data_IF_351281415439
#
_entry.id   IF_351281415439
#
_cell.length_a   1.000
_cell.length_b   1.000
_cell.length_c   1.000
_cell.angle_alpha   90.00
_cell.angle_beta   90.00
_cell.angle_gamma   90.00
#
_symmetry.space_group_name_H-M   'P 1'
#
loop_
_entity.id
_entity.type
_entity.pdbx_description
1 polymer ?
#
# COMPACT_ATOMS: atom_id res chain seq x y z
N UNK A 1 49.12 -40.09 -65.05
CA UNK A 1 49.36 -39.53 -64.00
C UNK A 1 48.02 -40.15 -63.11
N UNK A 2 47.96 -40.74 -62.16
CA UNK A 2 47.01 -41.59 -61.31
C UNK A 2 46.43 -40.84 -60.61
N UNK A 3 45.41 -40.33 -60.42
CA UNK A 3 44.48 -39.52 -59.47
C UNK A 3 44.05 -39.97 -57.93
N UNK A 4 44.45 -40.52 -56.83
CA UNK A 4 44.26 -40.89 -55.18
C UNK A 4 43.06 -40.09 -55.17
N UNK A 5 41.63 -40.56 -54.81
CA UNK A 5 40.85 -39.89 -54.33
C UNK A 5 41.04 -40.32 -52.89
N UNK A 6 41.05 -39.44 -51.55
CA UNK A 6 40.73 -39.36 -50.37
C UNK A 6 39.63 -39.02 -49.63
N UNK A 7 38.82 -40.00 -48.83
CA UNK A 7 37.86 -39.75 -48.33
C UNK A 7 38.18 -39.69 -46.81
N UNK A 8 37.44 -38.54 -46.30
CA UNK A 8 37.41 -38.26 -44.69
C UNK A 8 37.00 -39.19 -44.14
N UNK A 9 37.36 -39.97 -43.23
CA UNK A 9 36.06 -40.32 -41.82
C UNK A 9 35.69 -39.19 -41.14
N UNK A 10 33.88 -39.28 -41.25
CA UNK A 10 32.99 -38.17 -40.06
C UNK A 10 33.42 -39.22 -38.72
N UNK A 11 33.68 -38.41 -38.04
CA UNK A 11 33.48 -38.62 -36.39
C UNK A 11 32.26 -37.93 -36.01
N UNK A 12 31.37 -38.81 -35.49
CA UNK A 12 30.41 -39.01 -35.13
C UNK A 12 30.47 -38.00 -33.21
N UNK A 13 30.24 -37.19 -33.44
CA UNK A 13 30.06 -36.54 -31.82
C UNK A 13 28.99 -37.06 -31.30
N UNK A 14 28.71 -37.61 -30.12
CA UNK A 14 27.58 -38.15 -28.90
C UNK A 14 27.75 -36.85 -28.02
N UNK A 15 25.92 -35.91 -28.40
CA UNK A 15 26.00 -34.99 -27.51
C UNK A 15 24.82 -35.44 -26.65
N UNK A 16 25.46 -35.74 -25.41
CA UNK A 16 24.44 -36.25 -24.24
C UNK A 16 24.15 -34.82 -23.56
N UNK A 17 22.77 -34.81 -24.15
CA UNK A 17 21.74 -33.90 -23.69
C UNK A 17 21.43 -33.81 -21.90
N UNK A 18 22.32 -33.43 -21.50
CA UNK A 18 21.61 -33.22 -20.02
C UNK A 18 21.03 -32.03 -19.41
N UNK A 19 19.74 -32.48 -19.30
CA UNK A 19 18.08 -31.73 -19.12
C UNK A 19 18.66 -31.23 -17.77
N UNK A 20 18.82 -29.82 -17.35
CA UNK A 20 18.75 -28.83 -16.64
C UNK A 20 17.18 -28.58 -16.23
N UNK A 21 17.23 -28.98 -15.20
CA UNK A 21 15.74 -28.53 -14.05
C UNK A 21 16.01 -27.23 -13.48
N UNK A 22 15.99 -26.38 -14.12
CA UNK A 22 16.23 -25.01 -13.33
C UNK A 22 15.40 -25.42 -11.68
N UNK A 23 16.70 -24.79 -10.72
CA UNK A 23 15.65 -24.92 -9.53
C UNK A 23 14.46 -24.65 -9.37
N UNK A 24 13.44 -25.28 -8.51
CA UNK A 24 12.42 -24.41 -8.28
C UNK A 24 12.47 -23.20 -7.66
N UNK A 25 12.77 -22.51 -8.44
CA UNK A 25 12.80 -20.88 -7.09
C UNK A 25 11.36 -20.74 -6.67
N UNK A 26 11.15 -20.99 -5.64
CA UNK A 26 9.66 -20.17 -4.86
C UNK A 26 9.71 -18.86 -4.67
N UNK A 27 8.49 -18.52 -5.52
CA UNK A 27 8.63 -17.24 -5.70
C UNK A 27 8.60 -16.54 -4.12
N UNK A 28 9.86 -15.78 -4.17
CA UNK A 28 10.02 -14.91 -2.66
C UNK A 28 9.32 -14.39 -2.63
N UNK A 29 7.37 -14.32 -1.98
CA UNK A 29 6.85 -13.85 -1.52
C UNK A 29 7.85 -12.09 -0.73
N UNK A 30 7.39 -11.01 -1.37
CA UNK A 30 7.87 -10.37 -0.14
C UNK A 30 7.40 -9.93 0.80
N UNK A 31 7.85 -10.43 1.59
CA UNK A 31 7.25 -10.23 3.57
C UNK A 31 7.50 -8.68 3.85
N UNK A 32 6.71 -7.91 3.14
CA UNK A 32 5.87 -6.38 3.63
C UNK A 32 5.44 -6.86 4.80
N UNK A 33 6.11 -6.44 6.38
CA UNK A 33 6.06 -6.63 7.58
C UNK A 33 5.53 -5.05 8.16
N UNK A 34 5.68 -4.20 7.43
CA UNK A 34 4.98 -2.80 8.33
C UNK A 34 5.20 -1.66 6.94
N UNK A 35 3.96 -0.76 7.36
CA UNK A 35 4.42 0.29 6.28
C UNK A 35 4.48 1.45 7.07
N UNK A 36 5.44 2.04 6.55
CA UNK A 36 5.88 2.76 6.97
C UNK A 36 4.92 4.89 6.65
N UNK A 37 4.61 5.73 8.06
CA UNK A 37 3.81 6.36 7.65
C UNK A 37 4.42 7.69 8.08
N UNK A 38 4.75 8.95 7.75
CA UNK A 38 5.63 10.20 8.09
C UNK A 38 4.84 11.01 7.46
N UNK A 39 5.14 11.88 7.85
CA UNK A 39 5.01 13.63 8.07
C UNK A 39 3.19 13.91 8.02
N UNK A 40 2.89 12.93 9.14
CA UNK A 40 1.32 12.74 9.09
C UNK A 40 0.85 14.11 9.93
N UNK A 41 -0.46 14.68 8.89
CA UNK A 41 -0.99 15.63 9.56
C UNK A 41 -2.84 15.78 9.36
N UNK A 42 -3.47 15.91 10.26
CA UNK A 42 -4.66 16.24 10.11
C UNK A 42 -5.24 17.03 10.64
N UNK A 43 -6.22 18.18 10.21
CA UNK A 43 -6.73 19.10 10.75
C UNK A 43 -8.48 19.59 9.97
N UNK A 44 -9.30 19.97 10.87
CA UNK A 44 -10.68 20.42 10.16
C UNK A 44 -10.90 22.10 10.52
N UNK A 45 -11.30 22.82 9.74
CA UNK A 45 -11.24 23.90 9.30
C UNK A 45 -12.53 24.59 9.34
N UNK A 46 -12.98 25.48 10.62
CA UNK A 46 -14.54 26.08 10.90
C UNK A 46 -14.35 27.16 9.82
N UNK A 47 -15.42 26.69 8.25
CA UNK A 47 -15.89 26.95 7.53
C UNK A 47 -17.23 26.20 7.47
N UNK A 48 -18.60 27.21 7.03
CA UNK A 48 -20.04 26.28 6.42
C UNK A 48 -19.98 25.87 4.86
N UNK A 49 -19.62 24.72 5.01
CA UNK A 49 -19.63 23.50 5.86
C UNK A 49 -18.60 23.35 5.86
N UNK A 50 -18.11 22.84 7.52
CA UNK A 50 -16.77 22.40 7.83
C UNK A 50 -16.23 21.29 7.26
N UNK A 51 -14.35 21.37 6.59
CA UNK A 51 -13.41 20.67 6.22
C UNK A 51 -12.90 20.11 6.57
N UNK A 52 -12.52 18.67 6.74
CA UNK A 52 -11.52 17.97 7.32
C UNK A 52 -10.48 17.63 6.29
N UNK A 53 -9.00 17.69 6.41
CA UNK A 53 -8.18 17.54 5.80
C UNK A 53 -7.05 16.63 6.37
N UNK A 54 -6.29 15.27 5.70
CA UNK A 54 -5.41 14.73 5.82
C UNK A 54 -4.30 14.76 4.92
N UNK A 55 -2.68 14.72 5.28
CA UNK A 55 -2.21 14.62 4.05
C UNK A 55 -0.87 13.62 5.40
N UNK A 56 -0.21 12.95 4.04
CA UNK A 56 0.91 12.32 4.95
C UNK A 56 1.64 11.52 3.85
N UNK A 57 2.91 11.33 4.24
CA UNK A 57 3.92 10.12 3.39
C UNK A 57 3.88 8.63 3.72
N UNK A 58 3.96 7.57 2.74
CA UNK A 58 4.02 5.92 3.22
C UNK A 58 4.70 5.30 2.42
N UNK A 59 5.69 4.57 2.88
CA UNK A 59 6.85 3.68 2.25
C UNK A 59 6.11 1.67 2.62
N UNK A 60 5.98 1.03 1.83
CA UNK A 60 5.36 -0.20 2.07
C UNK A 60 6.36 -1.20 2.38
N UNK A 61 8.18 -0.39 2.15
CA UNK A 61 8.95 -1.01 3.01
C UNK A 61 9.91 0.11 3.54
N UNK A 62 10.99 -0.18 3.81
CA UNK A 62 11.96 0.07 4.05
C UNK A 62 12.96 1.01 2.73
N UNK A 63 12.78 0.10 1.38
CA UNK A 63 13.20 0.57 0.42
C UNK A 63 12.16 0.45 -0.94
N UNK A 64 11.23 0.91 -0.70
CA UNK A 64 10.04 1.09 -1.29
C UNK A 64 10.37 2.46 -1.37
N UNK A 65 9.33 3.20 -2.50
CA UNK A 65 9.78 4.85 -2.84
C UNK A 65 8.48 5.09 -2.12
N UNK A 66 8.53 6.15 -1.16
CA UNK A 66 7.31 7.34 -0.55
C UNK A 66 6.20 7.28 -1.62
N UNK A 67 5.22 7.45 -1.18
CA UNK A 67 3.92 7.68 -1.87
C UNK A 67 3.34 8.69 -1.51
N UNK A 68 2.74 9.87 -1.67
CA UNK A 68 1.90 10.98 -0.79
C UNK A 68 0.61 10.37 -1.02
N UNK A 69 -0.12 9.89 0.03
CA UNK A 69 -1.74 10.48 -0.18
C UNK A 69 -1.92 11.16 1.24
N UNK A 70 -3.19 12.06 0.18
CA UNK A 70 -3.99 12.94 0.53
C UNK A 70 -5.74 12.52 0.81
N UNK A 71 -6.64 13.06 1.44
CA UNK A 71 -7.59 12.82 1.63
C UNK A 71 -8.67 14.08 2.18
N UNK A 72 -9.89 14.44 1.99
CA UNK A 72 -10.48 15.38 2.57
C UNK A 72 -11.86 14.73 2.79
N UNK A 73 -12.88 15.07 3.99
CA UNK A 73 -14.02 15.29 3.81
C UNK A 73 -14.95 16.30 4.33
N UNK A 74 -16.28 16.38 4.13
CA UNK A 74 -16.80 17.77 4.69
C UNK A 74 -17.91 17.33 5.62
N UNK A 75 -17.91 17.55 6.34
CA UNK A 75 -19.07 17.34 7.43
C UNK A 75 -20.08 18.25 7.63
N UNK A 76 -21.32 18.22 7.61
CA UNK A 76 -21.57 19.62 8.07
C UNK A 76 -21.88 19.65 9.98
N UNK A 77 -21.53 20.70 10.04
CA UNK A 77 -21.65 20.86 12.19
C UNK A 77 -21.21 20.37 12.69
N UNK A 78 -19.82 19.67 12.05
CA UNK A 78 -18.72 19.30 12.80
C UNK A 78 -17.53 19.87 13.12
N UNK A 79 -17.22 20.04 14.27
CA UNK A 79 -15.93 20.59 15.07
C UNK A 79 -14.89 19.92 14.91
N UNK A 80 -14.83 18.84 14.49
CA UNK A 80 -13.86 17.75 14.58
C UNK A 80 -13.72 17.04 13.12
N UNK A 81 -12.48 16.41 12.95
CA UNK A 81 -11.80 15.74 11.50
C UNK A 81 -12.78 14.95 11.45
N UNK A 82 -13.38 14.50 10.43
CA UNK A 82 -14.27 13.91 10.08
C UNK A 82 -13.42 12.51 9.71
N UNK A 83 -14.40 11.08 9.53
CA UNK A 83 -13.93 10.21 8.69
C UNK A 83 -13.78 10.42 7.03
N UNK A 84 -12.99 9.42 6.96
CA UNK A 84 -12.57 9.74 5.40
C UNK A 84 -12.77 8.33 4.57
N UNK A 85 -13.62 8.08 3.69
CA UNK A 85 -13.27 6.76 2.75
C UNK A 85 -12.11 6.52 2.07
N UNK A 86 -12.52 5.39 1.70
CA UNK A 86 -11.41 5.11 1.20
C UNK A 86 -10.93 5.62 -0.12
N UNK A 87 -9.41 6.42 -0.18
CA UNK A 87 -9.00 7.12 -0.94
C UNK A 87 -8.03 6.43 -1.79
N UNK A 88 -7.44 6.36 -2.62
CA UNK A 88 -5.95 5.96 -3.05
C UNK A 88 -4.98 7.43 -3.39
N UNK A 89 -3.54 6.94 -2.27
CA UNK A 89 -2.66 7.64 -2.87
C UNK A 89 -2.22 8.11 -4.22
N UNK A 90 -0.78 8.62 -4.12
CA UNK A 90 -0.72 9.14 -5.88
C UNK A 90 -0.15 7.84 -6.23
N UNK A 91 0.30 6.61 -5.48
CA UNK A 91 0.47 5.06 -6.35
C UNK A 91 -1.03 4.46 -6.12
N UNK A 92 -1.80 4.01 -7.45
CA UNK A 92 -2.68 3.91 -7.47
C UNK A 92 -3.09 2.46 -6.70
N UNK A 93 -1.67 1.63 -6.47
CA UNK A 93 -1.88 0.50 -5.68
C UNK A 93 -1.51 0.50 -4.15
N UNK A 94 -2.18 2.15 -3.86
CA UNK A 94 -1.78 2.18 -2.04
C UNK A 94 -2.93 2.66 -1.87
N UNK A 95 -4.04 2.72 -1.06
CA UNK A 95 -5.46 3.24 -0.40
C UNK A 95 -5.29 3.68 1.11
N UNK A 96 -6.11 4.05 1.46
CA UNK A 96 -5.99 4.63 2.99
C UNK A 96 -7.52 4.52 2.99
N UNK A 97 -7.91 4.95 4.72
CA UNK A 97 -8.98 5.19 4.89
C UNK A 97 -9.03 5.55 6.48
N UNK A 98 -9.41 6.76 7.03
CA UNK A 98 -9.65 7.15 8.09
C UNK A 98 -10.90 7.16 8.94
N UNK A 99 -10.77 6.26 10.42
CA UNK A 99 -12.38 6.08 10.49
C UNK A 99 -12.38 6.55 12.05
N UNK A 100 -13.41 7.40 12.46
CA UNK A 100 -13.45 8.04 13.40
C UNK A 100 -14.54 7.34 14.32
N UNK A 101 -13.58 7.03 15.39
CA UNK A 101 -14.33 5.91 16.53
C UNK A 101 -15.25 6.70 17.59
N UNK A 102 -16.03 5.96 18.00
CA UNK A 102 -16.74 6.70 19.29
C UNK A 102 -16.37 7.06 20.13
N UNK A 103 -15.23 7.13 21.06
CA UNK A 103 -14.06 7.26 22.03
C UNK A 103 -13.36 8.60 21.39
N UNK A 104 -13.40 9.16 20.42
CA UNK A 104 -12.85 10.19 19.83
C UNK A 104 -11.71 10.14 19.41
N UNK A 105 -11.09 8.62 18.84
CA UNK A 105 -10.58 8.39 18.42
C UNK A 105 -10.09 8.49 17.02
N UNK A 106 -9.35 7.83 16.56
CA UNK A 106 -9.64 7.59 14.95
C UNK A 106 -9.16 6.21 14.72
N UNK A 107 -9.14 5.75 13.31
CA UNK A 107 -8.39 4.37 13.07
C UNK A 107 -8.01 4.73 11.27
N UNK A 108 -6.61 4.57 11.26
CA UNK A 108 -6.29 4.59 10.07
C UNK A 108 -5.60 3.09 9.22
N UNK A 109 -6.38 3.14 8.50
CA UNK A 109 -6.58 2.15 7.41
C UNK A 109 -5.66 2.13 6.41
N UNK A 110 -4.51 1.22 5.99
CA UNK A 110 -3.59 1.20 4.89
C UNK A 110 -4.08 -0.46 3.40
N UNK A 111 -4.08 0.07 2.70
CA UNK A 111 -3.95 -0.96 2.01
C UNK A 111 -3.18 -0.91 0.67
N UNK A 112 -2.12 -1.81 0.42
CA UNK A 112 -1.73 -2.16 -1.23
C UNK A 112 -2.06 -3.62 -1.80
N UNK A 113 -2.54 -3.12 -3.18
CA UNK A 113 -2.63 -4.28 -3.92
C UNK A 113 -0.92 -4.73 -4.20
N UNK A 114 -0.78 -5.94 -3.94
CA UNK A 114 0.78 -6.32 -4.30
C UNK A 114 0.84 -6.88 -6.07
N UNK A 115 0.19 -6.84 -6.71
CA UNK A 115 0.19 -6.49 -8.11
C UNK A 115 -1.39 -7.09 -8.57
N UNK A 116 -1.53 -6.60 -10.33
CA UNK A 116 -2.24 -7.21 -10.84
C UNK A 116 -1.65 -7.61 -11.99
N UNK A 117 -2.15 -9.18 -12.09
CA UNK A 117 -3.31 -9.41 -11.52
C UNK A 117 -3.44 -10.14 -10.18
N UNK A 118 -2.46 -10.19 -9.01
CA UNK A 118 -2.18 -11.37 -8.10
C UNK A 118 -3.27 -10.75 -7.07
N UNK A 119 -4.17 -12.28 -6.52
CA UNK A 119 -5.17 -11.87 -5.45
C UNK A 119 -4.88 -11.18 -4.20
N UNK A 120 -3.87 -10.55 -4.00
CA UNK A 120 -2.83 -10.59 -2.76
C UNK A 120 -3.26 -8.66 -2.48
N UNK A 121 -3.73 -8.70 -1.43
CA UNK A 121 -4.19 -7.22 -1.02
C UNK A 121 -3.39 -7.37 0.52
N UNK A 122 -2.69 -6.54 0.96
CA UNK A 122 -2.29 -6.57 2.56
C UNK A 122 -2.62 -5.09 3.29
N UNK A 123 -3.23 -5.30 4.08
CA UNK A 123 -4.10 -4.51 5.07
C UNK A 123 -3.70 -4.31 6.11
N UNK A 124 -3.44 -3.17 6.82
CA UNK A 124 -2.69 -2.67 8.15
C UNK A 124 -3.86 -1.57 8.57
N UNK A 125 -3.47 -1.56 10.08
CA UNK A 125 -5.14 -0.71 10.48
C UNK A 125 -3.91 -0.18 11.83
N UNK A 126 -3.76 1.04 12.22
CA UNK A 126 -2.96 1.72 13.34
C UNK A 126 -4.15 2.57 13.71
N UNK A 127 -4.28 2.39 15.13
CA UNK A 127 -5.00 2.80 15.97
C UNK A 127 -4.57 4.45 16.63
N UNK A 128 -5.25 5.60 16.37
CA UNK A 128 -4.68 6.78 16.76
C UNK A 128 -5.66 7.12 18.08
N UNK A 129 -5.01 7.57 19.49
CA UNK A 129 -5.37 8.20 20.50
C UNK A 129 -5.80 8.74 20.04
N UNK A 130 -7.27 9.11 20.80
CA UNK A 130 -8.21 11.03 21.34
C UNK A 130 -7.66 11.62 21.29
N UNK A 131 -6.59 11.61 22.31
CA UNK A 131 -5.78 12.57 22.94
C UNK A 131 -4.80 13.02 21.98
N UNK A 132 -4.39 12.36 20.79
CA UNK A 132 -3.43 13.20 19.67
C UNK A 132 -4.52 14.25 18.98
N UNK A 133 -5.95 14.06 19.26
CA UNK A 133 -6.45 15.05 18.50
C UNK A 133 -6.86 16.54 19.41
N UNK A 134 -6.58 17.80 19.14
CA UNK A 134 -6.69 18.71 20.06
C UNK A 134 -7.78 19.52 19.27
N UNK A 135 -8.98 20.25 20.10
CA UNK A 135 -9.45 21.55 19.57
C UNK A 135 -9.22 22.55 19.57
N UNK A 136 -8.96 23.26 19.00
CA UNK A 136 -8.38 24.81 19.01
C UNK A 136 -9.70 25.60 18.99
N UNK A 137 -9.43 26.68 20.11
CA UNK A 137 -10.25 27.65 20.27
C UNK A 137 -10.14 28.97 19.27
N UNK A 138 -9.74 28.03 18.17
CA UNK A 138 -9.21 29.77 17.00
C UNK A 138 -10.48 29.52 15.95
N UNK A 139 -10.27 30.85 15.22
CA UNK A 139 -11.09 31.19 14.08
C UNK A 139 -11.24 30.56 13.00
N UNK A 140 -10.35 29.49 12.27
CA UNK A 140 -9.87 28.83 11.71
C UNK A 140 -9.80 27.53 11.54
N UNK A 141 -9.29 26.72 12.91
CA UNK A 141 -9.04 25.22 13.10
C UNK A 141 -10.29 24.83 14.08
N UNK A 142 -10.57 24.15 14.18
CA UNK A 142 -11.75 23.25 15.04
C UNK A 142 -10.67 22.20 15.57
N UNK A 143 -10.07 21.57 15.07
CA UNK A 143 -9.27 20.39 15.70
C UNK A 143 -8.13 20.31 14.75
N UNK A 144 -6.77 19.91 15.47
CA UNK A 144 -5.37 19.46 14.95
C UNK A 144 -5.37 18.44 15.55
N UNK A 145 -4.31 17.36 14.16
CA UNK A 145 -3.74 16.21 15.00
C UNK A 145 -2.16 16.81 15.70
N UNK A 146 -1.97 16.52 16.95
CA UNK A 146 -0.50 16.79 17.90
C UNK A 146 -0.02 15.57 17.63
N UNK A 147 -0.57 14.50 17.62
CA UNK A 147 0.67 12.88 17.93
C UNK A 147 1.79 13.13 17.15
N UNK A 148 2.75 12.01 17.03
CA UNK A 148 3.96 11.92 15.96
C UNK A 148 3.06 11.72 15.15
N UNK A 149 4.12 12.46 14.14
CA UNK A 149 4.11 12.60 12.42
C UNK A 149 4.48 11.71 11.93
N UNK A 150 5.34 10.92 12.39
CA UNK A 150 5.64 9.38 11.79
C UNK A 150 5.67 7.95 12.93
N UNK A 151 5.24 7.23 12.09
CA UNK A 151 4.90 5.67 13.17
C UNK A 151 4.72 4.73 12.28
N UNK A 152 4.78 3.51 12.68
CA UNK A 152 4.54 2.27 11.58
C UNK A 152 2.89 1.86 12.27
N UNK A 153 2.52 1.32 10.72
CA UNK A 153 1.10 0.32 10.83
C UNK A 153 1.91 -0.88 10.13
N UNK A 154 1.61 -1.67 12.14
CA UNK A 154 2.16 -3.02 11.98
C UNK A 154 0.80 -4.14 11.65
N UNK A 155 1.01 -5.50 12.08
CA UNK A 155 0.00 -6.63 12.29
C UNK A 155 -0.10 -6.78 10.51
N UNK A 156 0.30 -6.65 9.34
CA UNK A 156 -0.17 -6.98 8.43
C UNK A 156 -0.85 -8.13 7.74
N UNK A 157 -2.19 -7.82 7.69
CA UNK A 157 -2.58 -9.30 7.29
C UNK A 157 -2.71 -9.02 5.72
N UNK A 158 -2.74 -10.66 4.71
CA UNK A 158 -2.55 -10.66 3.72
C UNK A 158 -4.23 -10.91 3.54
N UNK A 159 -4.76 -10.28 2.80
CA UNK A 159 -6.66 -10.62 2.63
C UNK A 159 -6.62 -10.73 1.43
N UNK A 160 -6.81 -12.02 1.45
CA UNK A 160 -7.18 -12.78 -0.97
C UNK A 160 -8.60 -11.88 -1.61
N UNK A 161 -8.16 -10.99 -2.62
CA UNK A 161 -8.72 -10.45 -2.96
C UNK A 161 -10.60 -11.59 -3.52
N UNK A 162 -10.99 -11.58 -2.93
CA UNK A 162 -12.50 -12.42 -3.45
C UNK A 162 -12.68 -11.16 -5.11
N UNK A 163 -12.02 -11.49 -6.10
CA UNK A 163 -12.41 -10.94 -7.11
C UNK A 163 -14.08 -11.64 -7.22
N UNK A 164 -15.11 -11.14 -7.28
CA UNK A 164 -16.72 -11.29 -7.23
C UNK A 164 -16.61 -11.65 -8.54
N UNK A 165 -16.84 -12.92 -8.97
CA UNK A 165 -17.05 -13.82 -10.15
C UNK A 165 -17.52 -12.92 -11.16
N UNK A 166 -16.81 -12.98 -12.61
CA UNK A 166 -16.97 -12.81 -13.76
C UNK A 166 -18.76 -13.28 -13.88
N UNK A 167 -20.22 -12.39 -14.15
CA UNK A 167 -21.20 -13.41 -14.77
C UNK A 167 -21.21 -13.34 -15.91
N UNK A 168 -20.42 -14.98 -16.31
CA UNK A 168 -20.71 -15.14 -17.62
C UNK A 168 -22.15 -14.73 -18.31
N UNK A 169 -22.00 -13.76 -19.66
CA UNK A 169 -23.26 -13.96 -20.40
C UNK A 169 -22.26 -14.52 -21.49
#
# INVERSE_FOLDING_TARGET
>A
MKLTTITPLAMAAATTATTFKPPHIRPMVPTVTTFNVSDFQAYSVIQDPTWSFIHFYISVSTLSPRTFCTGFTITPSSHTIGSIARTNCTEPSVSFSLTRTEDKGAELEVLHALAPPGPGLMNGAFKIPADWFKEESGERLSESFVGPQSFFVEDLELVEAIWGGSPRA
#
